data_IF_062091439263
#
_entry.id   IF_062091439263
#
_cell.length_a   1.000
_cell.length_b   1.000
_cell.length_c   1.000
_cell.angle_alpha   90.00
_cell.angle_beta   90.00
_cell.angle_gamma   90.00
#
_symmetry.space_group_name_H-M   'P 1'
#
loop_
_entity.id
_entity.type
_entity.pdbx_description
1 polymer ?
#
# COMPACT_ATOMS: atom_id res chain seq x y z
N UNK A 1 -34.16 -8.71 1.04
CA UNK A 1 -34.55 -9.99 1.03
C UNK A 1 -33.23 -10.14 2.58
N UNK A 2 -33.25 -9.95 3.71
CA UNK A 2 -34.24 -10.14 4.79
C UNK A 2 -34.97 -12.11 4.51
N UNK A 3 -34.17 -13.57 4.89
CA UNK A 3 -34.06 -13.72 6.58
C UNK A 3 -33.27 -14.96 5.75
N UNK A 4 -32.36 -14.92 6.76
CA UNK A 4 -32.19 -16.43 7.80
C UNK A 4 -31.22 -16.42 8.29
N UNK A 5 -30.93 -15.55 9.29
CA UNK A 5 -29.97 -16.36 10.79
C UNK A 5 -30.80 -17.08 11.63
N UNK A 6 -29.64 -17.88 12.47
CA UNK A 6 -30.27 -18.69 13.24
C UNK A 6 -30.85 -20.37 12.85
N UNK A 7 -29.44 -21.05 13.28
CA UNK A 7 -29.06 -22.45 14.04
C UNK A 7 -28.34 -23.01 13.64
N UNK A 8 -27.00 -23.09 14.53
CA UNK A 8 -26.68 -23.97 15.26
C UNK A 8 -25.81 -23.55 16.39
N UNK A 9 -26.16 -22.98 17.63
CA UNK A 9 -25.55 -23.15 19.11
C UNK A 9 -26.15 -24.07 20.17
N UNK A 10 -25.05 -25.29 19.61
CA UNK A 10 -25.20 -26.00 21.57
C UNK A 10 -24.52 -27.52 21.22
N UNK A 11 -23.25 -27.10 21.60
CA UNK A 11 -22.38 -28.56 22.27
C UNK A 11 -21.10 -27.59 22.78
N UNK A 12 -21.43 -27.75 23.85
CA UNK A 12 -20.10 -27.32 24.66
C UNK A 12 -19.33 -28.88 25.54
N UNK A 13 -18.21 -28.45 24.95
CA UNK A 13 -16.96 -29.71 26.10
C UNK A 13 -16.30 -28.89 26.42
N UNK A 14 -15.22 -28.57 27.49
CA UNK A 14 -14.28 -28.25 27.87
C UNK A 14 -12.96 -28.85 27.38
N UNK A 15 -11.88 -28.59 26.89
CA UNK A 15 -10.71 -29.16 27.76
C UNK A 15 -9.85 -27.89 28.44
N UNK A 16 -9.20 -27.99 29.37
CA UNK A 16 -8.18 -27.66 30.02
C UNK A 16 -7.12 -28.14 29.69
N UNK A 17 -5.92 -27.20 29.16
CA UNK A 17 -4.68 -27.50 29.45
C UNK A 17 -3.92 -26.23 29.72
N UNK A 18 -3.59 -25.93 30.92
CA UNK A 18 -2.69 -25.21 31.72
C UNK A 18 -1.03 -25.42 31.61
N UNK A 19 -0.39 -25.12 31.39
CA UNK A 19 1.24 -24.99 31.37
C UNK A 19 1.59 -24.04 32.38
N UNK A 20 2.11 -24.23 33.65
CA UNK A 20 2.76 -23.08 34.19
C UNK A 20 4.14 -23.07 33.76
N UNK A 21 4.65 -21.79 34.27
CA UNK A 21 5.67 -21.10 34.42
C UNK A 21 6.05 -20.57 35.76
N UNK A 22 7.03 -20.98 36.67
CA UNK A 22 7.00 -20.08 38.13
C UNK A 22 7.64 -18.84 37.47
N UNK A 23 7.19 -18.13 38.62
CA UNK A 23 7.43 -16.98 39.53
C UNK A 23 8.95 -17.07 40.00
N UNK A 24 9.98 -16.46 40.12
CA UNK A 24 10.93 -16.29 41.00
C UNK A 24 11.23 -14.58 41.05
N UNK A 25 11.24 -14.07 42.60
CA UNK A 25 11.77 -12.79 42.69
C UNK A 25 13.32 -12.81 43.18
N UNK A 26 14.16 -11.93 43.05
CA UNK A 26 15.12 -11.28 44.16
C UNK A 26 15.87 -10.48 43.56
N UNK A 27 15.37 -8.74 43.99
CA UNK A 27 16.75 -8.05 44.42
C UNK A 27 18.11 -7.55 44.20
N UNK A 28 18.51 -6.60 44.16
CA UNK A 28 19.79 -6.01 44.72
C UNK A 28 20.52 -5.77 43.37
N UNK A 29 21.25 -4.67 43.17
CA UNK A 29 21.86 -3.77 43.95
C UNK A 29 21.83 -2.08 43.10
N UNK A 30 21.34 -1.28 43.89
CA UNK A 30 21.93 0.53 43.63
C UNK A 30 23.32 0.56 43.38
N UNK A 31 24.06 1.12 42.52
CA UNK A 31 24.95 2.07 42.43
C UNK A 31 25.21 2.91 41.70
N UNK A 32 25.75 4.52 42.34
CA UNK A 32 25.34 5.62 41.26
C UNK A 32 27.02 5.71 41.59
N UNK A 33 27.67 6.36 40.13
CA UNK A 33 28.35 6.99 40.44
C UNK A 33 28.60 8.33 39.32
N UNK A 34 29.48 9.89 40.63
CA UNK A 34 28.70 11.11 39.57
C UNK A 34 30.22 11.17 40.12
N UNK A 35 31.03 11.87 38.25
CA UNK A 35 31.42 12.84 38.44
C UNK A 35 31.59 13.79 36.84
N UNK A 36 30.94 15.21 37.06
CA UNK A 36 32.05 16.04 37.13
C UNK A 36 32.79 16.42 35.78
N UNK A 37 33.05 17.42 35.01
CA UNK A 37 32.83 18.37 34.83
C UNK A 37 33.99 19.04 33.60
N UNK A 38 33.23 20.16 33.50
CA UNK A 38 33.51 21.75 32.81
C UNK A 38 34.11 21.65 32.00
N UNK A 39 34.01 23.02 31.41
CA UNK A 39 34.50 24.53 30.70
C UNK A 39 34.74 24.45 29.20
N UNK A 40 33.60 25.29 28.47
CA UNK A 40 33.83 26.79 28.16
C UNK A 40 34.47 27.07 27.02
N UNK A 41 33.84 28.17 26.71
CA UNK A 41 33.96 28.90 25.23
C UNK A 41 34.07 28.83 23.75
N UNK A 42 33.20 29.20 23.46
CA UNK A 42 32.83 30.73 22.61
C UNK A 42 34.63 31.51 22.71
N UNK A 43 34.54 31.60 21.09
CA UNK A 43 35.02 33.05 20.56
C UNK A 43 34.75 33.02 18.70
N UNK A 44 34.55 34.02 18.25
CA UNK A 44 35.18 34.70 17.21
C UNK A 44 34.20 34.13 16.12
N UNK A 45 33.72 34.79 15.12
CA UNK A 45 33.88 35.90 14.95
C UNK A 45 32.35 36.64 14.29
N UNK A 46 32.64 37.51 13.96
CA UNK A 46 31.32 38.55 13.25
C UNK A 46 31.92 38.52 12.20
N UNK A 47 30.99 38.63 10.60
CA UNK A 47 31.00 39.00 9.42
C UNK A 47 29.97 39.65 8.88
N UNK A 48 29.36 40.47 8.88
CA UNK A 48 28.55 41.94 8.03
C UNK A 48 29.28 41.68 7.03
N UNK A 49 28.03 41.55 5.80
CA UNK A 49 28.12 42.19 4.72
C UNK A 49 26.95 41.95 4.40
N UNK A 50 26.22 43.53 4.48
CA UNK A 50 25.44 43.83 3.74
C UNK A 50 25.71 43.92 2.36
N UNK A 51 24.99 43.68 1.23
CA UNK A 51 24.90 44.19 -0.77
C UNK A 51 23.18 44.64 -0.42
N UNK A 52 23.25 46.04 -1.00
CA UNK A 52 22.43 46.63 -1.61
C UNK A 52 21.63 46.19 -2.60
N UNK A 53 20.08 45.90 -2.67
CA UNK A 53 19.71 47.05 -3.73
C UNK A 53 20.31 47.38 -5.07
N UNK A 54 19.79 46.67 -6.16
CA UNK A 54 19.84 47.57 -7.78
C UNK A 54 18.40 46.72 -8.68
N UNK A 55 17.76 48.28 -7.85
CA UNK A 55 16.29 48.19 -8.63
C UNK A 55 17.08 48.87 -10.31
N UNK A 56 16.13 48.54 -11.27
CA UNK A 56 16.47 49.17 -12.73
C UNK A 56 15.02 49.79 -13.50
N UNK A 57 14.59 50.72 -13.04
CA UNK A 57 13.29 51.53 -13.61
C UNK A 57 13.74 51.02 -15.07
N UNK A 58 12.18 51.27 -15.64
CA UNK A 58 11.68 51.08 -17.40
C UNK A 58 10.41 51.27 -16.96
N UNK A 59 10.12 52.79 -17.31
CA UNK A 59 9.16 53.53 -17.19
C UNK A 59 8.05 52.73 -18.64
N UNK A 60 6.44 53.36 -18.69
CA UNK A 60 5.78 52.39 -18.99
C UNK A 60 4.28 52.34 -20.30
N UNK A 61 4.61 51.04 -20.75
CA UNK A 61 3.02 50.90 -21.83
C UNK A 61 1.99 50.58 -21.39
N UNK A 62 1.14 52.04 -21.92
CA UNK A 62 -0.14 51.98 -22.18
C UNK A 62 -1.45 50.70 -21.95
N UNK A 63 -2.61 50.99 -21.71
CA UNK A 63 -3.61 50.23 -21.46
C UNK A 63 -3.85 49.31 -22.68
N UNK A 64 -4.37 47.95 -23.04
CA UNK A 64 -4.94 47.84 -23.72
C UNK A 64 -6.60 47.53 -23.20
N UNK A 65 -7.67 48.23 -24.12
CA UNK A 65 -8.64 48.08 -23.50
C UNK A 65 -9.49 46.42 -23.97
N UNK A 66 -10.64 46.36 -23.69
CA UNK A 66 -11.45 45.16 -23.56
C UNK A 66 -11.46 44.73 -24.58
N UNK A 67 -10.85 43.49 -25.21
CA UNK A 67 -11.47 42.77 -26.36
C UNK A 67 -12.94 42.22 -26.50
N UNK A 68 -13.68 41.85 -27.69
CA UNK A 68 -15.17 42.21 -27.78
C UNK A 68 -15.82 40.71 -27.40
N UNK A 69 -17.09 41.52 -26.73
CA UNK A 69 -17.68 40.30 -26.62
C UNK A 69 -18.18 39.50 -27.42
N UNK A 70 -18.11 37.64 -26.89
CA UNK A 70 -18.55 36.99 -27.40
C UNK A 70 -20.30 36.20 -27.49
N UNK A 71 -20.91 36.51 -28.65
CA UNK A 71 -22.43 36.28 -28.77
C UNK A 71 -22.63 35.05 -27.51
N UNK A 72 -23.74 34.91 -27.70
CA UNK A 72 -24.21 33.92 -26.99
C UNK A 72 -24.90 32.79 -27.99
N UNK A 73 -24.19 31.63 -27.50
CA UNK A 73 -24.60 30.47 -27.95
C UNK A 73 -26.22 29.70 -27.26
N UNK A 74 -26.69 29.37 -28.15
CA UNK A 74 -28.29 28.71 -28.18
C UNK A 74 -28.26 27.69 -26.69
N UNK A 75 -28.98 28.32 -26.07
CA UNK A 75 -29.40 27.46 -24.55
C UNK A 75 -29.68 26.18 -24.53
N UNK A 76 -29.18 25.31 -23.44
CA UNK A 76 -29.62 23.70 -23.37
C UNK A 76 -31.36 23.69 -23.74
N UNK A 77 -31.51 22.11 -25.02
CA UNK A 77 -32.60 21.85 -24.82
C UNK A 77 -32.65 20.64 -23.91
N UNK A 78 -34.19 21.05 -23.26
CA UNK A 78 -34.72 20.59 -22.53
C UNK A 78 -35.24 18.72 -23.08
N UNK A 79 -34.58 17.80 -22.66
CA UNK A 79 -34.48 16.48 -22.69
C UNK A 79 -36.32 16.20 -21.88
N UNK A 80 -37.08 16.17 -22.42
CA UNK A 80 -38.27 14.63 -21.79
C UNK A 80 -37.68 13.48 -21.36
N UNK A 81 -38.72 13.41 -19.97
CA UNK A 81 -38.42 12.31 -18.99
C UNK A 81 -38.79 11.20 -20.20
N UNK A 82 -38.11 10.02 -20.42
CA UNK A 82 -39.09 9.05 -21.13
C UNK A 82 -39.54 8.18 -19.60
N UNK A 83 -40.87 8.00 -19.46
CA UNK A 83 -41.29 7.07 -18.97
C UNK A 83 -41.06 5.55 -18.89
N UNK A 84 -40.34 4.90 -17.88
CA UNK A 84 -40.65 3.47 -18.38
C UNK A 84 -41.71 3.06 -17.40
N UNK A 85 -42.56 2.08 -18.47
CA UNK A 85 -43.84 1.63 -17.53
C UNK A 85 -42.90 -0.01 -17.19
N UNK A 86 -43.62 -0.66 -16.13
CA UNK A 86 -43.16 -1.39 -14.95
C UNK A 86 -43.81 -2.84 -15.51
N UNK A 87 -42.57 -3.91 -16.03
CA UNK A 87 -43.21 -5.06 -16.88
C UNK A 87 -42.98 -5.96 -15.31
N UNK A 88 -44.99 -6.42 -15.74
CA UNK A 88 -45.10 -7.39 -14.04
C UNK A 88 -44.65 -8.87 -14.22
N UNK A 89 -43.28 -8.95 -13.87
CA UNK A 89 -43.17 -10.92 -13.68
C UNK A 89 -44.33 -11.39 -13.47
N UNK A 90 -44.68 -12.24 -13.59
CA UNK A 90 -45.35 -13.51 -12.88
C UNK A 90 -44.54 -14.68 -12.20
N UNK A 91 -44.56 -15.07 -11.46
CA UNK A 91 -44.15 -16.67 -10.79
C UNK A 91 -44.38 -17.83 -10.99
N UNK A 92 -43.78 -18.30 -11.80
CA UNK A 92 -43.83 -19.66 -12.25
C UNK A 92 -43.11 -20.85 -11.49
N UNK A 93 -44.05 -21.42 -10.59
CA UNK A 93 -43.05 -22.83 -9.37
C UNK A 93 -43.87 -24.44 -9.74
N UNK A 94 -42.37 -24.88 -10.29
CA UNK A 94 -42.02 -25.91 -10.20
C UNK A 94 -42.96 -27.00 -10.89
N UNK A 95 -42.64 -28.52 -10.83
CA UNK A 95 -42.63 -29.13 -10.19
C UNK A 95 -41.13 -30.90 -11.61
N UNK A 96 -40.68 -31.28 -10.50
CA UNK A 96 -39.38 -32.54 -11.21
C UNK A 96 -40.22 -33.86 -12.03
N UNK A 97 -39.20 -33.71 -12.79
CA UNK A 97 -39.41 -34.93 -13.76
C UNK A 97 -38.57 -35.74 -13.25
N UNK A 98 -39.07 -37.33 -12.43
CA UNK A 98 -37.76 -38.27 -12.83
C UNK A 98 -38.15 -38.93 -13.88
N UNK A 99 -36.87 -39.30 -14.40
CA UNK A 99 -36.85 -40.58 -15.06
C UNK A 99 -35.65 -41.70 -15.52
N UNK A 100 -36.18 -42.74 -14.77
CA UNK A 100 -35.39 -43.87 -14.41
C UNK A 100 -35.16 -44.46 -16.29
N UNK A 101 -34.03 -45.52 -16.12
CA UNK A 101 -33.51 -45.80 -17.33
C UNK A 101 -34.27 -47.29 -18.02
N UNK A 102 -34.60 -47.30 -19.19
CA UNK A 102 -34.39 -48.33 -19.92
C UNK A 102 -34.99 -48.40 -21.68
N UNK A 103 -33.62 -48.64 -22.18
CA UNK A 103 -33.44 -49.71 -23.74
C UNK A 103 -34.14 -49.28 -24.93
N UNK A 104 -33.11 -49.70 -26.09
CA UNK A 104 -33.41 -50.07 -27.37
C UNK A 104 -33.27 -48.57 -28.33
N UNK A 105 -32.49 -48.26 -29.11
CA UNK A 105 -32.10 -49.37 -29.77
C UNK A 105 -31.48 -48.40 -31.52
N UNK A 106 -30.40 -49.31 -31.80
CA UNK A 106 -29.83 -48.62 -32.94
C UNK A 106 -30.36 -48.02 -33.95
N UNK A 107 -29.76 -46.98 -34.38
CA UNK A 107 -30.22 -46.32 -35.63
C UNK A 107 -29.11 -44.94 -36.35
N UNK A 108 -28.32 -45.31 -36.86
CA UNK A 108 -28.09 -44.76 -38.30
C UNK A 108 -26.51 -43.60 -37.45
N UNK A 109 -25.49 -43.73 -38.20
CA UNK A 109 -24.18 -42.57 -37.88
C UNK A 109 -24.32 -42.05 -38.97
N UNK A 110 -25.01 -40.49 -38.86
CA UNK A 110 -25.25 -39.36 -39.35
C UNK A 110 -23.71 -38.91 -39.47
N UNK A 111 -23.24 -38.97 -40.68
CA UNK A 111 -21.78 -38.29 -41.06
C UNK A 111 -21.13 -36.92 -41.23
N UNK A 112 -22.77 -36.13 -41.53
CA UNK A 112 -22.86 -34.76 -41.36
C UNK A 112 -22.94 -34.23 -39.34
N UNK A 113 -23.08 -34.91 -38.77
CA UNK A 113 -22.36 -34.70 -37.43
C UNK A 113 -21.49 -34.31 -36.82
N UNK A 114 -20.51 -35.79 -37.49
CA UNK A 114 -19.38 -35.74 -37.30
C UNK A 114 -18.28 -34.37 -37.05
N UNK A 115 -18.78 -33.74 -38.22
CA UNK A 115 -17.94 -32.44 -38.43
C UNK A 115 -18.11 -31.23 -38.23
N UNK A 116 -19.26 -31.40 -36.63
CA UNK A 116 -19.45 -30.26 -36.37
C UNK A 116 -19.41 -30.56 -34.76
N UNK A 117 -18.85 -31.88 -34.27
CA UNK A 117 -18.11 -32.69 -33.26
C UNK A 117 -16.63 -32.23 -32.94
N UNK A 118 -16.08 -32.33 -34.04
CA UNK A 118 -14.72 -31.88 -33.67
C UNK A 118 -14.53 -30.81 -33.35
N UNK A 119 -15.16 -29.63 -33.70
CA UNK A 119 -15.34 -28.02 -33.49
C UNK A 119 -15.09 -27.49 -31.76
N UNK A 120 -16.27 -28.19 -31.35
CA UNK A 120 -16.15 -28.56 -29.91
C UNK A 120 -15.71 -29.16 -29.33
N UNK A 121 -15.07 -30.52 -29.14
CA UNK A 121 -14.12 -30.93 -28.73
C UNK A 121 -13.03 -30.22 -28.55
N UNK A 122 -12.18 -29.85 -29.11
CA UNK A 122 -11.29 -28.90 -28.86
C UNK A 122 -11.15 -27.66 -28.42
N UNK A 123 -12.02 -27.13 -28.32
CA UNK A 123 -12.48 -25.99 -27.48
C UNK A 123 -12.61 -26.61 -25.53
N UNK A 124 -13.04 -27.71 -25.62
CA UNK A 124 -14.10 -28.17 -24.43
C UNK A 124 -12.79 -28.77 -23.82
N UNK A 125 -11.97 -29.70 -24.54
CA UNK A 125 -10.46 -29.98 -23.88
C UNK A 125 -9.27 -29.38 -23.79
N UNK A 126 -9.38 -27.80 -24.77
CA UNK A 126 -8.24 -26.56 -24.30
C UNK A 126 -8.52 -26.14 -23.28
N UNK A 127 -9.74 -25.41 -23.12
CA UNK A 127 -10.40 -25.30 -22.04
C UNK A 127 -9.87 -25.98 -20.61
N UNK A 128 -10.62 -27.63 -20.67
CA UNK A 128 -10.15 -27.95 -19.46
C UNK A 128 -8.68 -28.16 -19.30
N UNK A 129 -7.80 -28.12 -20.25
CA UNK A 129 -6.24 -28.55 -20.30
C UNK A 129 -6.12 -27.02 -19.71
N UNK A 130 -6.49 -26.26 -19.72
CA UNK A 130 -6.29 -24.69 -19.59
C UNK A 130 -6.51 -24.38 -17.98
N UNK A 131 -7.40 -24.76 -17.79
CA UNK A 131 -8.01 -25.03 -16.53
C UNK A 131 -7.24 -25.86 -15.27
N UNK A 132 -7.17 -26.90 -15.89
CA UNK A 132 -6.42 -28.02 -15.10
C UNK A 132 -4.66 -27.60 -15.33
N UNK A 133 -3.91 -27.51 -15.97
CA UNK A 133 -2.89 -26.51 -16.00
C UNK A 133 -3.01 -25.29 -14.89
N UNK A 134 -4.15 -24.41 -14.91
CA UNK A 134 -3.92 -23.18 -13.73
C UNK A 134 -4.27 -23.39 -12.50
N UNK A 135 -4.77 -24.47 -12.34
CA UNK A 135 -4.99 -25.47 -10.97
C UNK A 135 -4.30 -26.11 -10.53
N UNK A 136 -3.47 -27.06 -11.34
CA UNK A 136 -1.81 -27.20 -10.92
C UNK A 136 -0.90 -26.29 -10.77
N UNK A 137 -0.80 -25.66 -11.49
CA UNK A 137 0.03 -24.61 -10.99
C UNK A 137 0.31 -23.97 -9.65
N UNK A 138 -1.12 -23.82 -9.51
CA UNK A 138 -1.37 -22.91 -8.11
C UNK A 138 -1.08 -24.02 -7.20
N UNK A 139 -1.69 -25.31 -7.20
CA UNK A 139 -1.49 -26.43 -5.79
C UNK A 139 -0.08 -26.73 -5.88
N UNK A 140 1.03 -26.67 -7.22
CA UNK A 140 2.64 -26.84 -6.85
C UNK A 140 2.93 -25.18 -6.40
N UNK A 141 2.52 -24.08 -6.72
CA UNK A 141 2.81 -23.25 -5.74
C UNK A 141 2.43 -22.97 -4.39
N UNK A 142 1.45 -23.37 -4.37
CA UNK A 142 1.00 -23.24 -2.74
C UNK A 142 1.99 -24.38 -1.97
N UNK A 143 2.08 -25.42 -2.61
CA UNK A 143 2.68 -26.63 -1.79
C UNK A 143 4.05 -25.91 -1.57
N UNK A 144 5.20 -25.89 -2.58
CA UNK A 144 6.35 -25.51 -2.56
C UNK A 144 6.16 -23.88 -1.10
N UNK A 145 5.08 -22.93 -1.52
CA UNK A 145 5.53 -22.20 -0.40
C UNK A 145 5.21 -22.17 1.21
N UNK A 146 4.15 -23.69 1.56
CA UNK A 146 4.32 -24.83 2.51
C UNK A 146 5.30 -24.76 2.99
N UNK A 147 6.10 -25.50 1.96
CA UNK A 147 7.00 -26.17 2.12
C UNK A 147 8.87 -25.00 2.30
N UNK A 148 8.44 -24.28 2.21
CA UNK A 148 9.64 -22.91 2.27
C UNK A 148 9.71 -23.13 4.08
N UNK A 149 11.14 -22.98 4.19
CA UNK A 149 11.87 -22.31 5.75
C UNK A 149 12.51 -21.41 5.97
N UNK A 150 11.95 -20.12 6.38
CA UNK A 150 12.40 -18.80 6.03
C UNK A 150 13.88 -18.65 6.95
N UNK A 151 14.68 -18.51 6.43
CA UNK A 151 16.18 -18.23 7.02
C UNK A 151 15.97 -16.89 8.36
N UNK A 152 16.71 -17.20 8.95
CA UNK A 152 16.75 -16.10 10.03
C UNK A 152 17.25 -14.65 9.56
N UNK A 153 17.09 -13.89 10.42
CA UNK A 153 17.16 -12.21 9.35
C UNK A 153 18.95 -12.43 10.07
N UNK A 154 19.75 -11.93 9.36
CA UNK A 154 21.65 -11.37 9.59
C UNK A 154 21.05 -9.60 10.26
N UNK A 155 20.30 -9.38 9.48
CA UNK A 155 20.12 -7.56 10.55
C UNK A 155 18.90 -7.81 10.98
N UNK A 156 17.93 -8.13 12.22
CA UNK A 156 16.99 -8.34 12.64
C UNK A 156 16.26 -6.71 13.08
N UNK A 157 15.14 -6.78 13.24
CA UNK A 157 14.58 -5.33 12.83
C UNK A 157 14.41 -5.01 14.46
N UNK A 158 14.32 -3.82 14.92
CA UNK A 158 14.51 -3.94 16.26
C UNK A 158 13.23 -3.90 17.25
N UNK A 159 12.69 -4.41 18.23
CA UNK A 159 11.37 -4.55 18.97
C UNK A 159 10.59 -3.42 18.61
N UNK A 160 9.33 -3.68 18.40
CA UNK A 160 8.52 -2.40 18.43
C UNK A 160 8.47 -1.75 19.68
N UNK A 161 8.85 -0.31 19.80
CA UNK A 161 8.82 0.55 20.71
C UNK A 161 7.15 0.35 22.04
N UNK A 162 7.68 0.18 23.33
CA UNK A 162 6.08 0.05 23.63
C UNK A 162 5.54 1.61 23.37
N UNK A 163 4.16 1.69 23.57
CA UNK A 163 2.89 2.55 23.37
C UNK A 163 3.21 2.51 21.00
N UNK A 164 3.68 1.46 20.57
CA UNK A 164 3.31 1.95 19.12
C UNK A 164 1.94 1.37 18.72
N UNK A 165 1.17 0.59 19.45
CA UNK A 165 -0.53 0.58 19.32
C UNK A 165 -0.98 0.82 20.74
N UNK A 166 -2.15 1.82 20.17
CA UNK A 166 -2.97 2.11 20.79
C UNK A 166 -3.82 1.32 21.59
N UNK A 167 -4.14 0.30 20.68
CA UNK A 167 -4.87 -0.99 20.67
C UNK A 167 -6.78 -0.25 20.60
N UNK A 168 -7.22 0.55 20.12
CA UNK A 168 -7.94 1.77 20.34
C UNK A 168 -9.48 0.37 19.09
N UNK A 169 -10.06 0.67 19.75
CA UNK A 169 -11.25 -0.65 18.76
C UNK A 169 -11.40 0.15 17.86
N UNK A 170 -11.31 -0.43 16.66
CA UNK A 170 -11.88 0.23 14.70
C UNK A 170 -10.44 0.89 14.61
N UNK A 171 -9.44 1.31 15.34
CA UNK A 171 -8.61 1.78 14.63
C UNK A 171 -7.63 0.60 14.01
N UNK A 172 -6.84 1.37 12.46
CA UNK A 172 -5.79 0.65 12.22
C UNK A 172 -5.12 0.15 12.87
N UNK A 173 -4.43 -1.07 13.09
CA UNK A 173 -3.62 -2.22 14.04
C UNK A 173 -2.62 -1.22 13.03
N UNK A 174 -1.21 -1.79 14.08
CA UNK A 174 0.48 -0.72 13.93
C UNK A 174 0.89 -1.67 12.70
N UNK A 175 0.26 -3.32 13.19
CA UNK A 175 0.99 -4.39 11.87
C UNK A 175 -0.41 -4.41 10.97
N UNK A 176 -0.26 -4.04 10.01
CA UNK A 176 -1.91 -5.15 8.94
C UNK A 176 -1.60 -6.30 8.71
N UNK A 177 -2.56 -6.97 8.62
CA UNK A 177 -2.99 -8.55 8.51
C UNK A 177 -2.33 -8.78 7.01
N UNK A 178 -1.59 -10.21 6.84
CA UNK A 178 -1.35 -10.51 5.26
C UNK A 178 -2.56 -10.28 4.31
N UNK A 179 -3.72 -10.86 4.97
CA UNK A 179 -4.81 -10.79 4.33
C UNK A 179 -5.88 -9.34 4.55
N UNK A 180 -5.58 -8.56 4.93
CA UNK A 180 -5.78 -7.31 5.35
C UNK A 180 -4.83 -6.36 4.26
N UNK A 181 -3.70 -6.72 3.99
CA UNK A 181 -2.78 -5.32 3.37
C UNK A 181 -3.59 -5.46 1.95
N UNK A 182 -3.22 -4.26 1.72
CA UNK A 182 -4.22 -3.71 0.28
C UNK A 182 -3.89 -4.37 -1.30
N UNK A 183 -4.59 -4.64 -2.07
CA UNK A 183 -3.85 -5.69 -3.39
C UNK A 183 -4.38 -4.42 -4.38
N UNK A 184 -3.45 -3.66 -5.22
CA UNK A 184 -3.79 -3.00 -6.47
C UNK A 184 -2.66 -3.16 -7.46
N UNK A 185 -2.98 -4.04 -8.68
CA UNK A 185 -2.63 -4.71 -9.48
C UNK A 185 -3.24 -4.53 -10.81
N UNK A 186 -2.25 -4.35 -11.95
CA UNK A 186 -2.77 -4.60 -13.48
C UNK A 186 -2.77 -5.71 -13.88
N UNK A 187 -2.47 -6.98 -13.09
CA UNK A 187 -2.50 -8.31 -13.29
C UNK A 187 -3.97 -8.36 -13.27
N UNK A 188 -4.79 -9.11 -14.29
CA UNK A 188 -6.23 -9.95 -14.33
C UNK A 188 -5.82 -10.81 -13.69
N UNK A 189 -4.52 -11.20 -13.82
CA UNK A 189 -4.64 -13.19 -13.29
C UNK A 189 -3.33 -12.84 -12.43
N UNK A 190 -3.33 -13.57 -10.95
CA UNK A 190 -1.89 -13.30 -10.06
C UNK A 190 -1.11 -14.54 -10.93
N UNK A 191 0.25 -13.76 -10.89
CA UNK A 191 1.19 -15.04 -11.13
C UNK A 191 1.31 -16.34 -10.39
N UNK A 192 1.70 -17.32 -11.01
CA UNK A 192 1.88 -18.72 -10.17
C UNK A 192 3.46 -18.87 -10.17
N UNK A 193 4.56 -18.23 -9.78
CA UNK A 193 5.70 -18.56 -9.62
C UNK A 193 5.99 -19.42 -9.19
N UNK A 194 6.63 -20.35 -9.68
CA UNK A 194 7.41 -21.55 -9.21
C UNK A 194 8.91 -21.10 -8.60
N UNK A 195 9.49 -20.91 -7.17
CA UNK A 195 10.56 -20.44 -6.75
C UNK A 195 12.03 -20.91 -7.53
N UNK A 196 11.68 -22.34 -7.71
CA UNK A 196 12.79 -23.25 -8.33
C UNK A 196 13.64 -22.97 -9.39
N UNK A 197 12.07 -22.05 -10.38
CA UNK A 197 12.31 -21.35 -12.09
C UNK A 197 12.91 -19.97 -12.26
N UNK A 198 12.52 -19.29 -10.77
CA UNK A 198 12.45 -18.29 -10.53
C UNK A 198 13.92 -17.71 -10.73
N UNK A 199 14.16 -16.45 -11.07
CA UNK A 199 15.33 -15.77 -11.22
C UNK A 199 15.25 -14.29 -11.73
N UNK A 200 16.17 -13.57 -10.91
CA UNK A 200 16.03 -12.13 -11.00
C UNK A 200 17.41 -11.56 -12.01
N UNK A 201 17.53 -10.81 -12.56
CA UNK A 201 18.41 -10.36 -13.63
C UNK A 201 18.59 -8.96 -13.19
N UNK A 202 19.76 -8.46 -12.71
CA UNK A 202 20.68 -6.95 -12.83
C UNK A 202 21.59 -7.08 -13.62
N UNK A 203 20.84 -5.59 -14.54
CA UNK A 203 21.76 -5.57 -16.18
C UNK A 203 21.80 -4.08 -15.88
N UNK A 204 22.62 -4.06 -17.51
CA UNK A 204 22.53 -2.30 -17.92
C UNK A 204 23.18 -1.70 -17.65
N UNK A 205 23.63 -0.22 -17.25
CA UNK A 205 24.53 0.30 -16.79
C UNK A 205 25.27 -0.07 -15.35
N UNK A 206 25.95 -1.62 -15.18
CA UNK A 206 26.70 -2.06 -14.07
C UNK A 206 27.99 -2.54 -14.81
N UNK A 207 28.62 -2.56 -14.07
CA UNK A 207 30.15 -3.03 -14.38
C UNK A 207 30.11 -4.80 -14.48
N UNK A 208 29.16 -5.31 -13.53
CA UNK A 208 28.68 -6.63 -13.39
C UNK A 208 27.14 -6.98 -13.68
N UNK A 209 26.62 -7.47 -14.88
CA UNK A 209 25.46 -8.00 -14.63
C UNK A 209 25.52 -9.30 -13.76
N UNK A 210 24.55 -9.47 -12.93
CA UNK A 210 24.05 -10.33 -11.63
C UNK A 210 23.23 -11.03 -11.77
N UNK A 211 22.92 -12.69 -12.33
CA UNK A 211 21.57 -13.29 -11.96
C UNK A 211 21.45 -14.33 -10.45
N UNK A 212 20.25 -13.99 -9.84
CA UNK A 212 20.21 -14.30 -8.60
C UNK A 212 19.48 -15.75 -9.02
N UNK A 213 19.48 -16.59 -8.72
CA UNK A 213 18.23 -17.69 -8.11
C UNK A 213 17.70 -17.55 -6.58
N UNK A 214 16.25 -17.99 -6.98
CA UNK A 214 15.87 -17.67 -5.05
C UNK A 214 16.45 -18.07 -3.87
N UNK A 215 17.42 -19.85 -3.84
CA UNK A 215 17.87 -20.18 -3.20
C UNK A 215 19.37 -19.23 -3.45
N UNK A 216 19.75 -18.34 -4.09
CA UNK A 216 20.87 -17.66 -3.82
C UNK A 216 20.29 -16.23 -3.16
N UNK A 217 19.71 -15.95 -3.05
CA UNK A 217 19.15 -14.78 -2.41
C UNK A 217 18.72 -15.07 -0.88
N UNK A 218 18.28 -15.77 -0.41
CA UNK A 218 18.07 -16.95 0.35
C UNK A 218 18.98 -16.82 1.35
N UNK A 219 20.08 -17.11 0.60
CA UNK A 219 21.84 -17.19 1.42
C UNK A 219 22.09 -15.82 1.47
N UNK A 220 21.73 -14.77 1.53
CA UNK A 220 22.20 -13.82 1.54
C UNK A 220 21.70 -12.84 2.87
N UNK A 221 22.47 -12.49 3.46
CA UNK A 221 22.60 -11.46 4.49
C UNK A 221 21.13 -11.02 4.34
N UNK A 222 19.92 -11.31 4.81
CA UNK A 222 18.37 -11.01 5.21
C UNK A 222 18.11 -9.61 6.16
N UNK A 223 17.79 -9.20 5.74
CA UNK A 223 17.21 -7.61 6.67
C UNK A 223 15.71 -7.98 6.77
N UNK A 224 15.58 -7.65 8.57
CA UNK A 224 14.19 -7.00 8.41
C UNK A 224 14.00 -5.77 9.09
N UNK A 225 12.90 -4.93 8.24
CA UNK A 225 12.36 -3.75 8.23
C UNK A 225 10.89 -3.31 8.40
N UNK A 226 10.50 -2.12 9.05
CA UNK A 226 9.11 -1.89 9.14
C UNK A 226 8.72 -1.34 8.37
N UNK A 227 8.05 -1.50 7.30
CA UNK A 227 7.67 -0.33 6.25
C UNK A 227 6.26 -0.25 5.54
N UNK A 228 5.93 0.88 5.75
CA UNK A 228 4.86 1.37 5.67
C UNK A 228 4.63 1.42 3.46
N UNK A 229 3.61 0.86 2.66
CA UNK A 229 3.73 0.92 1.52
C UNK A 229 2.47 1.89 1.07
N UNK A 230 2.28 2.66 0.09
CA UNK A 230 1.07 3.24 -0.07
C UNK A 230 1.06 3.52 -1.92
N UNK A 231 -0.35 3.08 -2.30
CA UNK A 231 -0.88 3.20 -3.34
C UNK A 231 -0.49 4.77 -3.43
N UNK A 232 -0.66 5.15 -4.99
CA UNK A 232 -0.47 6.67 -5.56
C UNK A 232 -2.10 6.70 -5.62
N UNK A 233 -2.73 5.65 -6.07
CA UNK A 233 -4.10 5.90 -6.34
C UNK A 233 -4.84 5.79 -4.76
N UNK A 234 -4.13 5.92 -4.15
CA UNK A 234 -4.78 6.10 -2.68
C UNK A 234 -5.44 7.97 -2.63
N UNK A 235 -6.51 7.94 -2.49
CA UNK A 235 -7.53 8.89 -2.77
C UNK A 235 -7.25 9.78 -1.03
N UNK A 236 -7.52 10.77 -0.63
CA UNK A 236 -7.25 11.20 0.93
C UNK A 236 -8.54 10.56 2.11
N UNK A 237 -7.92 9.81 2.64
CA UNK A 237 -8.62 9.53 3.65
C UNK A 237 -9.05 7.89 3.40
N UNK A 238 -7.96 7.30 2.36
CA UNK A 238 -8.17 6.29 1.74
C UNK A 238 -7.62 4.75 1.99
N UNK A 239 -7.93 3.90 1.79
CA UNK A 239 -7.58 2.27 2.25
C UNK A 239 -6.48 1.62 1.71
N UNK A 240 -5.94 2.48 0.53
CA UNK A 240 -4.87 1.86 0.02
C UNK A 240 -3.28 2.08 0.57
N UNK A 241 -3.27 1.69 2.02
CA UNK A 241 -2.09 2.26 2.18
C UNK A 241 -2.24 0.50 3.67
N UNK A 242 -1.08 0.12 3.93
CA UNK A 242 -0.81 -0.74 5.06
C UNK A 242 0.29 -1.01 5.10
N UNK A 243 0.76 -1.41 6.54
CA UNK A 243 2.20 -1.07 7.29
C UNK A 243 2.26 -2.83 7.85
N UNK A 244 3.46 -3.06 7.32
CA UNK A 244 3.76 -4.38 7.56
C UNK A 244 5.69 -4.87 8.00
N UNK A 245 6.06 -5.80 8.70
CA UNK A 245 7.43 -6.54 8.42
C UNK A 245 7.60 -7.15 7.29
N UNK A 246 9.06 -6.53 6.57
CA UNK A 246 9.76 -7.35 5.57
C UNK A 246 10.76 -8.03 5.78
N UNK A 247 10.88 -9.04 4.99
CA UNK A 247 12.36 -9.81 5.32
C UNK A 247 13.00 -9.85 3.95
N UNK A 248 14.20 -9.56 3.51
CA UNK A 248 14.87 -9.52 2.49
C UNK A 248 16.23 -9.26 2.46
N UNK A 249 16.90 -9.34 1.04
CA UNK A 249 17.70 -8.77 0.84
C UNK A 249 18.16 -7.52 0.11
N UNK A 250 18.54 -6.49 0.81
CA UNK A 250 19.07 -5.32 0.71
C UNK A 250 19.15 -4.95 -0.95
N UNK A 251 18.15 -4.08 -1.13
CA UNK A 251 18.56 -3.56 -3.04
C UNK A 251 19.99 -3.49 -3.20
N UNK A 252 20.45 -2.47 -2.18
CA UNK A 252 21.79 -1.62 -2.27
C UNK A 252 22.72 -2.51 -2.43
N UNK A 253 22.95 -3.97 -1.43
CA UNK A 253 23.93 -4.81 -1.32
C UNK A 253 24.27 -5.49 -2.87
N UNK A 254 23.12 -5.61 -3.60
CA UNK A 254 23.14 -6.35 -4.59
C UNK A 254 23.39 -5.55 -5.60
N UNK A 255 22.95 -3.97 -5.50
CA UNK A 255 23.44 -3.03 -6.85
C UNK A 255 25.21 -2.25 -6.50
N UNK A 256 25.47 -3.00 -5.48
CA UNK A 256 26.80 -2.30 -5.01
C UNK A 256 28.01 -4.00 -5.40
N UNK A 257 27.57 -4.62 -5.34
CA UNK A 257 27.98 -5.92 -5.78
C UNK A 257 28.00 -5.66 -7.43
N UNK A 258 26.70 -5.16 -8.60
CA UNK A 258 26.90 -5.28 -9.19
C UNK A 258 28.05 -4.04 -10.08
N UNK A 259 27.92 -2.96 -9.30
CA UNK A 259 29.05 -1.60 -9.55
C UNK A 259 28.28 -0.86 -10.47
N UNK A 260 27.76 0.02 -9.86
CA UNK A 260 26.93 1.06 -10.52
C UNK A 260 27.08 1.67 -11.58
N UNK A 261 27.27 1.80 -13.26
CA UNK A 261 27.75 2.91 -14.00
C UNK A 261 27.68 4.46 -13.49
N UNK A 262 28.47 4.91 -13.48
CA UNK A 262 28.03 6.67 -13.92
C UNK A 262 26.99 7.22 -14.29
N UNK A 263 26.10 7.94 -13.68
CA UNK A 263 25.19 8.65 -14.23
C UNK A 263 23.95 8.00 -14.78
N UNK A 264 24.00 6.00 -13.81
CA UNK A 264 22.84 5.71 -13.85
C UNK A 264 21.73 6.60 -12.68
N UNK A 265 20.15 6.61 -13.03
CA UNK A 265 19.47 7.24 -11.71
C UNK A 265 18.28 6.76 -12.05
N UNK A 266 17.80 5.74 -12.64
CA UNK A 266 17.07 4.67 -12.60
C UNK A 266 17.24 3.62 -12.67
N UNK A 267 16.19 2.90 -11.96
CA UNK A 267 16.37 1.14 -11.48
C UNK A 267 15.11 0.94 -12.38
N UNK A 268 14.80 0.24 -13.46
CA UNK A 268 13.56 -0.04 -14.37
C UNK A 268 13.25 -1.51 -14.00
N UNK A 269 12.73 -1.82 -12.99
CA UNK A 269 12.13 -2.88 -12.87
C UNK A 269 11.12 -3.51 -13.33
N UNK A 270 11.24 -5.18 -13.72
CA UNK A 270 10.03 -5.68 -14.56
C UNK A 270 9.80 -6.86 -13.84
N UNK A 271 8.43 -7.04 -13.66
CA UNK A 271 7.27 -8.15 -13.25
C UNK A 271 7.66 -8.88 -14.21
N UNK A 272 7.27 -10.41 -13.24
CA UNK A 272 7.23 -11.95 -14.33
C UNK A 272 5.90 -11.43 -15.31
N UNK A 273 4.79 -10.97 -15.11
CA UNK A 273 3.19 -10.21 -15.66
C UNK A 273 3.55 -9.21 -16.91
N UNK A 274 4.69 -8.62 -16.79
CA UNK A 274 5.70 -7.50 -17.78
C UNK A 274 5.13 -6.50 -16.91
N UNK A 275 4.65 -5.90 -15.88
CA UNK A 275 4.49 -4.82 -15.24
C UNK A 275 5.62 -3.98 -15.29
N UNK A 276 6.03 -2.83 -15.58
CA UNK A 276 7.46 -1.84 -15.05
C UNK A 276 7.17 -0.89 -14.34
N UNK A 277 8.28 -0.83 -13.31
CA UNK A 277 8.23 0.29 -12.60
C UNK A 277 9.83 0.98 -12.51
N UNK A 278 9.64 2.13 -12.28
CA UNK A 278 10.78 3.12 -12.25
C UNK A 278 11.24 3.89 -11.12
N UNK A 279 12.20 2.98 -10.08
CA UNK A 279 12.48 3.78 -9.26
C UNK A 279 13.94 4.56 -8.71
N UNK A 280 13.99 5.56 -8.31
CA UNK A 280 15.04 6.25 -8.25
C UNK A 280 16.82 5.53 -7.84
N UNK A 281 17.38 5.87 -8.57
CA UNK A 281 19.09 4.83 -7.95
C UNK A 281 19.20 5.58 -6.72
N UNK A 282 19.48 6.82 -6.52
CA UNK A 282 19.90 7.73 -5.36
C UNK A 282 19.16 7.12 -4.22
N UNK A 283 17.66 7.07 -4.47
CA UNK A 283 16.91 6.60 -3.19
C UNK A 283 16.57 5.39 -2.35
N UNK A 284 17.77 4.44 -3.56
CA UNK A 284 17.39 3.12 -3.24
C UNK A 284 19.21 3.41 -2.53
N UNK A 285 19.83 3.76 -2.42
CA UNK A 285 21.33 3.43 -2.26
C UNK A 285 21.20 5.19 -1.29
N UNK A 286 20.84 5.96 -0.49
CA UNK A 286 20.56 6.71 0.36
C UNK A 286 20.64 5.83 1.74
N UNK A 287 20.71 4.65 1.81
CA UNK A 287 20.94 4.01 3.54
C UNK A 287 19.49 3.67 3.61
N UNK A 288 18.60 3.51 3.24
CA UNK A 288 17.22 3.40 3.96
C UNK A 288 16.99 1.92 3.08
N UNK A 289 16.04 1.19 4.24
CA UNK A 289 15.87 -0.61 3.85
C UNK A 289 14.91 -0.59 2.38
N UNK A 290 15.23 -0.47 1.26
CA UNK A 290 14.88 -1.17 -0.13
C UNK A 290 15.44 -2.32 -0.24
N UNK A 291 13.99 -3.44 -0.22
CA UNK A 291 14.54 -4.75 0.13
C UNK A 291 14.45 -5.33 -1.87
N UNK A 292 14.78 -6.63 -2.16
CA UNK A 292 14.20 -7.30 -2.85
C UNK A 292 13.37 -8.36 -1.60
N UNK A 293 11.84 -8.40 -0.89
CA UNK A 293 11.66 -9.36 -0.09
C UNK A 293 11.28 -10.35 -0.31
N UNK A 294 11.27 -11.36 0.76
CA UNK A 294 10.73 -12.83 0.40
C UNK A 294 9.53 -13.45 1.37
N UNK A 295 9.77 -12.51 2.48
CA UNK A 295 8.65 -12.69 3.62
C UNK A 295 8.04 -11.59 4.33
N UNK A 296 6.97 -11.44 4.88
CA UNK A 296 5.61 -10.20 4.91
C UNK A 296 5.43 -11.07 6.42
N UNK A 297 5.61 -10.07 7.60
CA UNK A 297 4.95 -10.46 8.58
C UNK A 297 5.66 -11.62 9.56
N UNK A 298 6.71 -12.21 9.28
CA UNK A 298 7.10 -13.36 9.74
C UNK A 298 6.59 -14.57 8.68
N UNK A 299 5.72 -14.51 8.03
CA UNK A 299 5.09 -15.69 6.68
C UNK A 299 6.13 -15.44 5.38
N UNK A 300 6.37 -17.09 4.97
CA UNK A 300 6.21 -16.76 3.69
C UNK A 300 5.88 -16.14 2.35
N UNK A 301 6.46 -14.68 1.65
CA UNK A 301 5.25 -13.92 0.95
C UNK A 301 4.30 -14.51 0.64
N UNK A 302 2.95 -14.05 0.23
CA UNK A 302 1.94 -14.30 0.03
C UNK A 302 1.98 -14.43 -1.73
N UNK A 303 1.24 -14.93 -2.12
CA UNK A 303 1.03 -15.13 -3.70
C UNK A 303 0.68 -13.75 -4.31
N UNK A 304 -0.49 -13.19 -3.95
CA UNK A 304 -0.97 -12.01 -4.27
C UNK A 304 -0.47 -10.95 -4.12
N UNK A 305 0.64 -10.85 -3.14
CA UNK A 305 1.77 -10.13 -2.39
C UNK A 305 2.83 -9.77 -3.16
N UNK A 306 3.10 -11.17 -4.53
CA UNK A 306 4.77 -10.58 -4.98
C UNK A 306 5.22 -12.17 -4.91
N UNK A 307 4.86 -13.20 -4.17
CA UNK A 307 5.70 -14.65 -3.92
C UNK A 307 5.79 -14.61 -5.34
N UNK A 308 7.55 -15.84 -5.53
CA UNK A 308 8.46 -15.76 -4.64
C UNK A 308 8.86 -13.98 -4.18
N UNK A 309 9.48 -13.03 -4.76
CA UNK A 309 9.73 -12.05 -4.69
C UNK A 309 9.52 -10.81 -5.31
N UNK A 310 9.29 -9.70 -4.09
CA UNK A 310 8.68 -8.39 -4.42
C UNK A 310 9.88 -7.57 -4.20
N UNK A 311 9.85 -6.69 -4.77
CA UNK A 311 10.79 -5.01 -4.55
C UNK A 311 9.87 -4.50 -3.39
N UNK A 312 10.40 -3.38 -2.73
CA UNK A 312 9.94 -2.53 -1.25
C UNK A 312 10.77 -1.95 -0.86
N UNK A 313 10.53 -0.43 -1.53
CA UNK A 313 11.54 0.75 -1.28
C UNK A 313 10.58 1.60 -0.41
N UNK A 314 11.06 2.06 0.38
CA UNK A 314 10.00 2.99 1.52
C UNK A 314 10.16 4.25 0.80
N UNK A 315 9.45 5.40 0.92
CA UNK A 315 8.95 6.61 1.37
C UNK A 315 9.05 7.10 -0.28
N UNK A 316 8.19 6.12 -1.61
CA UNK A 316 7.81 6.12 -2.32
C UNK A 316 6.64 5.76 -2.52
N UNK A 317 5.47 5.82 -3.74
CA UNK A 317 4.32 5.47 -4.19
C UNK A 317 4.76 3.91 -4.61
N UNK A 318 3.89 3.28 -4.50
CA UNK A 318 4.05 1.80 -4.59
C UNK A 318 4.12 1.59 -5.81
N UNK A 319 3.90 2.38 -6.98
CA UNK A 319 3.79 1.78 -8.50
C UNK A 319 5.40 2.21 -9.11
N UNK A 320 6.08 2.73 -8.47
CA UNK A 320 7.76 3.37 -8.75
C UNK A 320 8.54 2.61 -7.76
N UNK A 321 8.10 2.05 -6.48
CA UNK A 321 8.47 1.32 -5.58
C UNK A 321 8.61 0.18 -5.03
N UNK A 322 7.41 -0.84 -5.74
CA UNK A 322 6.63 -1.94 -5.17
C UNK A 322 6.66 -2.85 -6.20
N UNK A 323 7.37 -3.19 -7.05
CA UNK A 323 7.11 -4.31 -8.24
C UNK A 323 7.09 -5.76 -7.45
N UNK A 324 5.60 -6.58 -7.89
CA UNK A 324 5.71 -7.61 -7.11
C UNK A 324 6.34 -8.20 -8.46
N UNK A 325 6.77 -10.18 -8.18
CA UNK A 325 6.89 -10.80 -8.90
C UNK A 325 7.96 -10.42 -9.65
N UNK A 326 9.24 -9.60 -9.06
CA UNK A 326 10.16 -9.18 -10.08
C UNK A 326 11.41 -10.28 -10.74
N UNK A 327 11.41 -10.05 -11.75
CA UNK A 327 12.72 -10.92 -12.40
C UNK A 327 13.77 -10.13 -13.19
N UNK A 328 13.19 -9.04 -13.24
CA UNK A 328 14.45 -7.93 -14.08
C UNK A 328 14.40 -6.66 -13.16
N UNK A 329 15.98 -6.19 -13.43
CA UNK A 329 16.19 -4.38 -12.90
C UNK A 329 17.19 -4.22 -14.09
N UNK A 330 16.67 -3.37 -14.33
CA UNK A 330 17.77 -3.08 -16.19
C UNK A 330 18.36 -1.56 -15.03
N UNK A 331 19.25 -1.13 -14.71
CA UNK A 331 20.16 -0.23 -14.15
C UNK A 331 20.22 0.52 -15.31
N UNK A 332 19.45 1.84 -15.90
CA UNK A 332 19.59 3.29 -16.58
C UNK A 332 19.44 4.33 -16.50
N UNK A 333 18.72 5.32 -17.17
CA UNK A 333 18.30 6.76 -16.95
C UNK A 333 16.74 7.05 -17.27
N UNK A 334 16.03 7.70 -16.26
CA UNK A 334 14.70 8.04 -16.83
C UNK A 334 15.02 9.10 -18.08
N UNK A 335 16.21 9.39 -18.88
CA UNK A 335 15.83 10.51 -19.85
C UNK A 335 16.42 9.19 -20.80
N UNK A 336 16.23 8.02 -20.77
CA UNK A 336 16.46 6.70 -21.58
C UNK A 336 15.21 5.68 -21.67
N UNK A 337 14.62 5.36 -20.87
CA UNK A 337 13.27 4.59 -20.17
C UNK A 337 12.71 4.95 -19.44
N UNK A 338 10.98 4.30 -20.23
CA UNK A 338 9.61 4.88 -19.10
C UNK A 338 9.78 3.88 -18.57
N UNK A 339 8.83 3.70 -17.08
CA UNK A 339 8.08 2.58 -16.72
C UNK A 339 6.59 2.82 -17.26
N UNK A 340 5.82 1.58 -16.33
CA UNK A 340 4.75 1.87 -17.22
C UNK A 340 3.49 2.72 -16.93
N UNK A 341 3.66 3.46 -16.16
CA UNK A 341 2.58 4.78 -15.45
C UNK A 341 3.22 5.87 -16.21
N UNK A 342 4.48 6.41 -16.59
CA UNK A 342 5.24 7.45 -16.79
C UNK A 342 4.52 7.97 -18.09
N UNK A 343 4.19 7.13 -19.17
CA UNK A 343 3.48 8.00 -20.95
C UNK A 343 1.96 7.90 -20.44
N UNK A 344 1.62 7.58 -19.53
CA UNK A 344 0.04 7.64 -18.84
C UNK A 344 0.04 8.64 -18.20
N UNK A 345 0.82 9.75 -18.30
CA UNK A 345 0.77 10.96 -17.62
C UNK A 345 1.15 10.98 -15.98
N UNK A 346 1.35 10.10 -15.11
CA UNK A 346 2.10 9.94 -13.57
C UNK A 346 3.11 9.96 -13.55
N UNK A 347 3.76 10.94 -12.48
CA UNK A 347 5.32 11.18 -12.06
C UNK A 347 6.29 10.06 -12.35
N UNK A 348 7.35 10.00 -12.44
CA UNK A 348 8.12 9.17 -13.18
C UNK A 348 9.18 9.01 -11.43
N UNK A 349 9.25 9.76 -10.52
CA UNK A 349 9.88 9.76 -9.10
C UNK A 349 8.75 9.35 -8.08
N UNK A 350 7.29 10.39 -7.79
CA UNK A 350 6.37 9.82 -7.04
C UNK A 350 6.61 9.40 -5.44
N UNK A 351 7.73 10.56 -4.63
CA UNK A 351 7.57 10.65 -3.31
C UNK A 351 6.49 10.24 -2.71
N UNK A 352 6.29 9.95 -1.55
CA UNK A 352 5.04 10.01 -0.54
C UNK A 352 5.12 11.52 0.01
N UNK A 353 4.08 12.55 -0.15
CA UNK A 353 3.56 12.89 0.29
C UNK A 353 3.01 12.93 2.09
N UNK A 354 3.49 13.46 2.64
CA UNK A 354 2.52 13.72 4.24
C UNK A 354 1.36 13.56 3.93
N UNK A 355 0.80 12.77 4.88
CA UNK A 355 -1.05 12.40 4.76
C UNK A 355 -1.28 11.80 6.29
N UNK A 356 -2.87 12.39 6.30
CA UNK A 356 -3.33 11.74 7.29
C UNK A 356 -4.39 11.02 7.00
N UNK A 357 -5.53 10.01 8.27
CA UNK A 357 -6.59 9.68 8.01
C UNK A 357 -7.61 9.50 9.39
N UNK A 358 -8.41 9.61 9.21
CA UNK A 358 -9.10 9.77 10.42
C UNK A 358 -9.88 8.14 10.23
N UNK A 359 -9.51 7.13 11.47
CA UNK A 359 -10.64 5.62 11.09
C UNK A 359 -11.17 5.86 11.95
N UNK A 360 -11.52 6.64 12.93
CA UNK A 360 -12.70 6.67 13.81
C UNK A 360 -12.80 7.89 14.31
N UNK A 361 -14.24 8.31 14.70
CA UNK A 361 -15.32 7.95 14.20
C UNK A 361 -15.15 7.83 12.52
N UNK A 362 -16.15 6.91 12.08
CA UNK A 362 -16.20 6.82 10.48
C UNK A 362 -17.29 7.65 9.87
N UNK A 363 -16.78 8.11 8.55
CA UNK A 363 -17.95 9.02 8.01
C UNK A 363 -19.06 8.14 8.11
N UNK A 364 -20.26 9.59 8.83
CA UNK A 364 -21.56 9.34 8.71
C UNK A 364 -21.94 8.70 10.14
N UNK A 365 -21.20 8.58 11.17
CA UNK A 365 -21.18 7.48 12.38
C UNK A 365 -22.27 8.06 13.37
N UNK A 366 -22.86 7.76 14.15
CA UNK A 366 -23.30 8.44 14.95
C UNK A 366 -22.86 7.87 16.23
N UNK A 367 -22.93 8.97 16.91
CA UNK A 367 -22.44 9.09 18.50
C UNK A 367 -23.35 8.76 19.45
N UNK A 368 -22.55 8.39 20.28
CA UNK A 368 -23.24 9.07 21.64
C UNK A 368 -22.94 10.60 22.10
N UNK A 369 -23.50 11.47 22.68
CA UNK A 369 -23.23 12.51 23.60
C UNK A 369 -22.52 12.20 24.39
N UNK A 370 -21.44 13.33 24.94
CA UNK A 370 -20.02 13.29 25.90
C UNK A 370 -18.29 12.19 25.31
N UNK A 371 -17.92 11.83 26.63
CA UNK A 371 -16.54 11.53 25.90
C UNK A 371 -16.62 10.68 24.62
N UNK A 372 -15.51 10.54 23.85
CA UNK A 372 -15.33 9.63 22.84
C UNK A 372 -13.82 10.04 21.95
N UNK A 373 -13.55 9.33 21.03
CA UNK A 373 -12.03 9.66 20.54
C UNK A 373 -12.33 9.53 19.34
N UNK A 374 -11.68 10.55 18.48
CA UNK A 374 -11.23 10.61 17.33
C UNK A 374 -10.22 10.34 17.12
N UNK A 375 -9.63 9.21 16.19
CA UNK A 375 -8.03 8.25 16.40
C UNK A 375 -7.97 8.07 14.60
N UNK A 376 -6.69 8.02 13.96
CA UNK A 376 -6.37 6.91 12.66
C UNK A 376 -5.01 7.32 12.84
N UNK A 377 -4.43 6.94 11.36
CA UNK A 377 -3.17 6.86 11.45
C UNK A 377 -2.29 8.09 10.57
N UNK A 378 -1.16 8.13 10.68
CA UNK A 378 -0.65 9.29 9.66
C UNK A 378 0.67 9.15 9.09
N UNK A 379 1.18 9.18 8.05
CA UNK A 379 2.26 8.87 7.26
C UNK A 379 2.98 9.90 6.64
N UNK A 380 4.53 9.94 6.62
CA UNK A 380 5.78 10.63 5.81
C UNK A 380 7.24 10.28 5.38
N UNK A 381 6.56 8.52 5.01
CA UNK A 381 7.73 7.99 4.60
C UNK A 381 8.91 8.49 4.61
N UNK A 382 10.05 7.72 5.21
CA UNK A 382 11.58 8.40 4.88
C UNK A 382 11.40 9.67 5.79
N UNK A 383 10.80 10.27 6.09
CA UNK A 383 10.16 12.00 6.75
C UNK A 383 10.04 11.74 8.02
N UNK A 384 8.99 11.20 8.33
CA UNK A 384 8.75 10.53 9.75
C UNK A 384 7.30 11.48 9.93
N UNK A 385 6.08 11.46 11.17
CA UNK A 385 5.40 12.21 11.14
C UNK A 385 5.58 12.97 12.46
N UNK A 386 5.51 14.11 12.90
CA UNK A 386 6.10 15.06 13.86
C UNK A 386 4.54 15.33 14.70
N UNK A 387 3.79 15.90 14.04
CA UNK A 387 2.56 16.46 14.49
C UNK A 387 1.14 15.71 13.36
N UNK A 388 0.51 15.36 14.54
CA UNK A 388 -0.95 15.54 14.13
C UNK A 388 -1.94 16.32 14.56
N UNK A 389 -2.83 17.13 13.99
CA UNK A 389 -4.17 17.87 14.35
C UNK A 389 -5.51 17.80 13.84
N UNK A 390 -6.15 18.27 14.75
CA UNK A 390 -7.53 17.68 14.60
C UNK A 390 -8.84 19.07 15.10
N UNK A 391 -9.47 19.10 13.78
CA UNK A 391 -10.15 20.36 14.48
C UNK A 391 -12.01 19.64 13.87
N UNK A 392 -12.60 20.23 15.17
CA UNK A 392 -14.41 20.27 15.00
C UNK A 392 -14.96 21.19 14.33
N UNK A 393 -15.72 21.34 13.42
CA UNK A 393 -16.33 22.74 12.99
C UNK A 393 -16.14 24.05 12.70
N UNK A 394 -14.83 23.55 11.81
CA UNK A 394 -13.66 24.66 11.52
C UNK A 394 -13.65 25.73 13.39
N UNK A 395 -13.37 24.61 14.56
CA UNK A 395 -12.70 25.51 15.43
C UNK A 395 -11.49 25.57 15.76
N UNK A 396 -10.88 25.99 16.94
CA UNK A 396 -9.03 25.78 16.70
C UNK A 396 -8.88 24.00 16.55
N UNK A 397 -7.69 24.56 15.72
CA UNK A 397 -6.68 23.07 15.64
C UNK A 397 -6.19 22.15 17.18
N UNK A 398 -6.31 21.15 17.34
CA UNK A 398 -5.89 20.73 18.82
C UNK A 398 -4.90 19.23 18.17
N UNK A 399 -4.06 19.40 18.54
CA UNK A 399 -3.14 18.66 18.45
C UNK A 399 -3.42 17.45 19.23
N UNK A 400 -3.05 16.04 18.38
CA UNK A 400 -3.51 14.61 19.03
C UNK A 400 -1.93 14.20 19.50
N UNK A 401 -2.47 13.21 20.34
CA UNK A 401 -1.79 11.74 20.60
C UNK A 401 -1.48 11.46 19.56
N UNK A 402 0.47 11.10 19.45
CA UNK A 402 1.12 10.06 18.89
C UNK A 402 1.38 8.94 19.67
N UNK A 403 1.38 7.84 18.52
CA UNK A 403 2.23 6.41 19.38
C UNK A 403 3.62 6.46 18.76
N UNK A 404 4.65 5.63 19.44
CA UNK A 404 5.58 5.26 19.16
C UNK A 404 5.83 5.03 18.13
N UNK A 405 7.13 5.16 17.49
CA UNK A 405 7.20 4.19 15.86
C UNK A 405 8.97 3.78 16.33
N UNK A 406 8.96 2.50 15.43
CA UNK A 406 10.57 2.06 15.37
C UNK A 406 11.32 2.74 14.57
N UNK A 407 10.88 3.87 13.51
CA UNK A 407 11.15 4.99 12.25
C UNK A 407 10.99 5.17 11.50
N UNK A 408 11.28 6.18 10.79
CA UNK A 408 10.42 7.24 9.84
C UNK A 408 9.84 6.62 8.79
N UNK A 409 9.83 5.35 8.61
CA UNK A 409 9.29 4.28 7.39
C UNK A 409 8.08 3.69 7.45
N UNK A 410 7.38 3.43 8.59
CA UNK A 410 6.01 3.65 9.01
C UNK A 410 5.03 4.59 9.33
N UNK A 411 3.72 4.40 8.91
CA UNK A 411 3.08 4.78 9.46
C UNK A 411 3.38 5.53 10.81
N UNK A 412 2.04 6.39 11.95
CA UNK A 412 1.54 6.36 12.91
C UNK A 412 0.60 6.78 13.40
N UNK A 413 0.10 5.75 14.64
CA UNK A 413 -0.92 5.75 14.51
C UNK A 413 -1.26 7.19 15.86
N UNK A 414 -2.60 7.98 15.90
CA UNK A 414 -2.88 8.92 16.58
C UNK A 414 -4.01 9.12 17.09
N UNK A 415 -4.77 9.97 17.99
CA UNK A 415 -5.56 9.49 19.30
C UNK A 415 -5.98 11.10 19.52
N UNK A 416 -7.25 12.04 19.21
CA UNK A 416 -7.28 13.02 20.40
C UNK A 416 -9.23 12.72 21.02
N UNK A 417 -9.05 12.96 22.19
CA UNK A 417 -10.21 12.49 23.06
C UNK A 417 -11.50 14.26 22.76
N UNK A 418 -12.55 13.58 22.68
CA UNK A 418 -13.12 14.64 22.44
C UNK A 418 -14.07 14.47 23.03
N UNK A 419 -15.13 16.09 23.72
CA UNK A 419 -16.35 15.66 24.46
C UNK A 419 -17.41 16.18 23.08
N UNK A 420 -18.26 14.94 22.78
CA UNK A 420 -19.37 15.23 21.31
C UNK A 420 -20.27 15.92 21.76
N UNK A 421 -20.67 17.63 21.74
CA UNK A 421 -21.80 17.69 22.21
C UNK A 421 -22.96 17.26 21.03
N UNK A 422 -24.82 17.12 21.46
CA UNK A 422 -25.02 17.11 20.29
C UNK A 422 -25.34 17.62 19.32
N UNK A 423 -25.52 16.80 18.34
CA UNK A 423 -25.39 17.43 16.82
C UNK A 423 -24.88 17.32 15.51
N UNK A 424 -24.48 17.77 14.44
CA UNK A 424 -24.12 17.36 13.58
C UNK A 424 -22.99 17.95 13.63
N UNK A 425 -21.64 16.95 13.34
CA UNK A 425 -20.11 17.72 13.38
C UNK A 425 -19.34 17.30 12.04
N UNK A 426 -18.39 18.41 11.90
CA UNK A 426 -17.55 18.13 10.61
C UNK A 426 -15.98 18.02 11.65
N UNK A 427 -15.62 16.77 11.23
CA UNK A 427 -14.04 16.85 12.05
C UNK A 427 -12.86 16.89 10.58
N UNK A 428 -12.29 17.35 10.91
CA UNK A 428 -10.87 17.42 9.50
C UNK A 428 -9.65 17.01 10.23
N UNK A 429 -8.80 16.50 9.72
CA UNK A 429 -7.39 16.21 10.02
C UNK A 429 -6.49 16.62 9.56
N UNK A 430 -5.02 17.01 10.01
CA UNK A 430 -4.26 17.37 9.09
C UNK A 430 -2.91 16.86 10.15
N UNK A 431 -1.53 16.26 8.97
CA UNK A 431 -0.62 16.40 9.68
C UNK A 431 0.94 17.08 9.13
N UNK A 432 1.53 17.11 10.56
CA UNK A 432 3.20 17.87 9.80
C UNK A 432 4.36 16.82 9.70
N UNK A 433 5.24 16.35 8.82
CA UNK A 433 6.18 15.68 9.03
C UNK A 433 7.19 16.60 9.70
N UNK A 434 8.41 15.64 9.74
CA UNK A 434 9.57 15.66 10.68
C UNK A 434 10.20 17.04 9.94
N UNK A 435 10.06 16.83 9.05
CA UNK A 435 10.82 18.39 7.91
C UNK A 435 10.10 19.64 8.26
N UNK A 436 8.75 19.87 9.22
CA UNK A 436 7.91 20.87 9.06
C UNK A 436 7.13 21.24 8.37
N UNK A 437 6.80 20.21 7.32
CA UNK A 437 5.84 20.26 6.16
C UNK A 437 4.21 20.41 6.77
N UNK A 438 3.59 20.50 6.84
CA UNK A 438 2.01 20.99 6.73
C UNK A 438 1.28 19.90 5.69
N UNK A 439 0.03 19.32 5.78
CA UNK A 439 -0.52 19.07 4.92
C UNK A 439 -1.60 20.30 4.36
N UNK A 440 -1.66 20.64 3.21
CA UNK A 440 -2.20 21.53 2.67
C UNK A 440 -3.47 21.44 2.53
N UNK A 441 -5.02 22.27 2.52
CA UNK A 441 -5.82 21.99 2.87
C UNK A 441 -6.26 21.92 1.53
N UNK A 442 -5.99 22.39 -0.16
CA UNK A 442 -6.01 22.11 -1.19
C UNK A 442 -6.55 20.39 -1.77
N UNK A 443 -7.65 20.37 -2.36
CA UNK A 443 -7.86 19.20 -2.65
C UNK A 443 -7.19 18.83 -4.41
N UNK A 444 -6.94 17.83 -4.31
CA UNK A 444 -6.38 16.99 -5.43
C UNK A 444 -6.15 15.84 -5.58
N UNK A 445 -7.10 15.53 -6.49
CA UNK A 445 -7.21 13.53 -6.84
C UNK A 445 -5.90 12.93 -6.69
N UNK A 446 -5.78 11.52 -6.74
CA UNK A 446 -4.75 11.03 -7.43
C UNK A 446 -3.64 11.16 -8.50
N UNK A 447 -4.44 11.60 -9.57
CA UNK A 447 -3.59 11.93 -10.51
C UNK A 447 -3.19 13.09 -10.47
N UNK A 448 -1.91 13.44 -10.87
CA UNK A 448 -0.49 12.89 -11.36
C UNK A 448 0.55 12.29 -10.66
N UNK A 449 0.37 12.56 -9.44
CA UNK A 449 1.45 12.31 -8.13
C UNK A 449 0.90 12.11 -7.17
N UNK A 450 -0.39 11.63 -7.14
CA UNK A 450 -0.39 11.32 -5.35
C UNK A 450 -1.79 12.66 -5.01
N UNK A 451 -3.08 12.03 -3.93
CA UNK A 451 -3.68 13.27 -3.82
C UNK A 451 -3.32 13.91 -2.11
N UNK A 452 -3.95 15.58 -2.69
CA UNK A 452 -3.67 16.09 -1.66
C UNK A 452 -4.90 16.93 -0.69
N UNK A 453 -4.62 17.05 0.38
CA UNK A 453 -5.92 17.80 0.93
C UNK A 453 -6.42 16.98 2.39
N UNK A 454 -7.22 17.57 3.25
CA UNK A 454 -7.38 17.53 4.47
C UNK A 454 -8.74 16.36 4.52
N UNK A 455 -8.13 15.16 5.28
CA UNK A 455 -9.52 13.87 5.65
C UNK A 455 -10.30 14.58 6.33
N UNK A 456 -11.65 14.73 5.39
CA UNK A 456 -13.06 15.11 6.21
C UNK A 456 -14.01 13.93 6.74
N UNK A 457 -14.32 14.33 7.83
CA UNK A 457 -15.60 13.43 8.08
C UNK A 457 -17.21 14.32 8.44
N UNK A 458 -17.68 13.40 8.08
CA UNK A 458 -19.10 14.17 8.72
C UNK A 458 -20.10 13.35 9.81
N UNK A 459 -20.27 13.46 10.95
CA UNK A 459 -21.00 12.84 12.05
C UNK A 459 -22.19 13.24 12.65
N UNK A 460 -22.80 12.65 13.07
CA UNK A 460 -24.23 12.56 14.12
C UNK A 460 -23.81 12.29 15.50
N UNK A 461 -23.84 13.18 16.43
CA UNK A 461 -24.05 12.92 18.19
C UNK A 461 -25.84 13.55 18.74
N UNK A 462 -25.99 12.02 19.08
CA UNK A 462 -27.27 12.05 20.12
C UNK A 462 -27.63 12.53 21.08
#
# INVERSE_FOLDING_TARGET
MWTLRALVRRTGLASRAAVAYGTADADADADADRTDADRTDADRTDADRTVADRAVEGEPGTPMGPGPEAEPGPGPEVERPVVMRPVVMRPVVMRPVVMRPGAYGAGGFDRRRLLTGVAGGVVAAGAATVLGRALGSRQAVDTARGGLALPAPAAPAAPLPAGTDFRISGLSPFVTRNRDFYRVDTALVVPQVDPRAWRLRVHGMVDRPIELTFDDLLRRPLTEADITLTCVSNPVGGEYIGNARWLGVRMADVLREAGLQSGADMLLSTSEDGFTCGTPVDVVMDGRDALFAVAMNGEVLPVDHGFPVRQVVPGLYGYVSATKWVVDVKVTRFDRDEAYWTPRGWAAKAPIKTQSRIDLPRQGATLRSGRTTIAGVAWAQHTGIEAVEVRVDRGEWRRARLAAVPGPDTWRQWALDWDAAPGRHTIEVRATDAAGRTQGEQQEPPAPDGATGWHTITVQVA
#
